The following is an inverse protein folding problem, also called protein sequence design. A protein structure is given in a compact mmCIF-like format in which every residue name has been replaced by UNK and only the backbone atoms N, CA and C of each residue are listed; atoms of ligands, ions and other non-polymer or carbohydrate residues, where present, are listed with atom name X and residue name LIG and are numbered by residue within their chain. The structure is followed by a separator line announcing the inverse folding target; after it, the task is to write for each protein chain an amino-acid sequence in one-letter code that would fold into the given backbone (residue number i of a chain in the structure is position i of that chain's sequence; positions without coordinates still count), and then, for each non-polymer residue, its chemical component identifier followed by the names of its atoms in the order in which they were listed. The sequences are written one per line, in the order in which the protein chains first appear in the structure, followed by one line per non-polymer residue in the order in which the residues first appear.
data_IF_716678839924
#
_entry.id   IF_716678839924
#
_cell.length_a   1.000
_cell.length_b   1.000
_cell.length_c   1.000
_cell.angle_alpha   90.00
_cell.angle_beta   90.00
_cell.angle_gamma   90.00
#
_symmetry.space_group_name_H-M   'P 1'
#
loop_
_entity.id
_entity.type
_entity.pdbx_description
1 polymer ?
#
# COMPACT_ATOMS: atom_id res chain seq x y z
N UNK A 1 -13.47 27.77 13.35
CA UNK A 1 -12.51 27.41 12.27
C UNK A 1 -11.94 26.64 12.22
N UNK A 2 -12.30 25.22 11.66
CA UNK A 2 -11.14 24.10 11.69
C UNK A 2 -10.54 24.06 10.32
N UNK A 3 -9.24 24.20 10.27
CA UNK A 3 -8.21 23.47 8.92
C UNK A 3 -7.93 22.14 8.80
N UNK A 4 -8.14 20.89 7.67
CA UNK A 4 -7.90 19.60 7.67
C UNK A 4 -6.65 19.97 7.04
N UNK A 5 -5.73 19.22 7.11
CA UNK A 5 -4.45 18.65 6.56
C UNK A 5 -4.83 17.21 5.56
N UNK A 6 -3.50 16.90 4.23
CA UNK A 6 -3.50 15.34 4.01
C UNK A 6 -4.21 14.41 5.20
N UNK A 7 -5.51 13.83 5.28
CA UNK A 7 -5.77 13.28 6.41
C UNK A 7 -7.66 14.07 6.50
N UNK A 8 -7.96 14.45 5.85
CA UNK A 8 -9.39 14.82 6.05
C UNK A 8 -10.57 13.78 5.60
N UNK A 9 -10.05 12.68 5.09
CA UNK A 9 -10.80 11.39 5.02
C UNK A 9 -11.17 10.79 6.24
N UNK A 10 -10.69 11.24 7.60
CA UNK A 10 -11.06 10.46 8.81
C UNK A 10 -11.79 11.35 9.13
N UNK A 11 -12.15 12.32 8.75
CA UNK A 11 -13.15 13.20 9.52
C UNK A 11 -14.93 13.22 8.30
N UNK A 12 -14.40 13.18 6.82
CA UNK A 12 -15.14 12.65 5.96
C UNK A 12 -15.92 11.45 6.00
N UNK A 13 -16.85 10.69 7.22
CA UNK A 13 -17.56 9.89 7.39
C UNK A 13 -18.56 10.15 8.13
N UNK A 14 -20.02 9.86 7.94
CA UNK A 14 -20.62 10.16 8.55
C UNK A 14 -20.59 9.90 10.64
N UNK A 15 -20.83 11.04 11.32
CA UNK A 15 -20.85 10.86 12.67
C UNK A 15 -19.46 11.31 12.91
N UNK A 16 -18.46 11.30 12.19
CA UNK A 16 -17.40 11.73 12.52
C UNK A 16 -16.68 13.11 11.99
N UNK A 17 -17.64 14.07 11.47
CA UNK A 17 -17.90 15.67 11.26
C UNK A 17 -17.40 16.04 12.31
N UNK A 18 -16.26 17.04 12.08
CA UNK A 18 -15.54 18.42 13.03
C UNK A 18 -16.37 19.06 13.52
N UNK A 19 -17.75 19.62 12.14
CA UNK A 19 -18.65 20.59 13.07
C UNK A 19 -19.81 20.04 13.59
N UNK A 20 -20.58 20.32 14.74
CA UNK A 20 -21.64 19.97 15.05
C UNK A 20 -23.25 20.77 14.20
N UNK A 21 -23.96 20.38 14.51
CA UNK A 21 -25.26 21.17 13.73
C UNK A 21 -25.28 22.09 13.67
N UNK A 22 -24.82 22.50 15.04
CA UNK A 22 -25.43 23.86 16.10
C UNK A 22 -24.35 24.55 15.75
N UNK A 23 -23.29 24.09 15.05
CA UNK A 23 -22.27 25.14 15.31
C UNK A 23 -22.09 26.30 14.36
N UNK A 24 -22.23 27.62 13.78
CA UNK A 24 -21.41 28.36 12.84
C UNK A 24 -20.47 28.37 13.04
N UNK A 25 -19.67 27.10 11.40
CA UNK A 25 -18.77 26.94 11.21
C UNK A 25 -18.08 27.05 10.09
N UNK A 26 -16.96 27.17 9.73
CA UNK A 26 -16.19 27.15 8.14
C UNK A 26 -15.10 25.99 8.78
N UNK A 27 -15.35 25.03 7.66
CA UNK A 27 -14.05 23.90 7.16
C UNK A 27 -13.46 24.61 6.51
N UNK A 28 -12.17 24.64 6.70
CA UNK A 28 -10.89 24.90 5.77
C UNK A 28 -10.53 23.26 5.04
N UNK A 29 -10.52 22.44 4.15
CA UNK A 29 -9.54 21.64 3.64
C UNK A 29 -8.43 21.70 2.83
N UNK A 30 -7.48 21.95 3.41
CA UNK A 30 -6.17 22.14 3.08
C UNK A 30 -5.69 20.80 2.37
N UNK A 31 -5.63 20.82 1.02
CA UNK A 31 -5.22 20.09 0.18
C UNK A 31 -3.60 19.95 -0.37
N UNK A 32 -2.60 19.48 0.21
CA UNK A 32 -1.59 19.96 -0.23
C UNK A 32 -1.01 18.76 -1.06
N UNK A 33 -0.69 19.34 -2.35
CA UNK A 33 -0.48 18.73 -3.60
C UNK A 33 0.53 17.44 -3.51
N UNK A 34 1.66 17.66 -2.71
CA UNK A 34 2.84 17.08 -2.03
C UNK A 34 2.33 16.59 -0.88
N UNK A 35 1.57 16.43 -0.17
CA UNK A 35 0.95 15.09 0.59
C UNK A 35 0.10 14.11 -0.37
N UNK A 36 -0.06 14.82 -1.46
CA UNK A 36 -1.46 13.68 -1.77
C UNK A 36 0.00 12.73 -2.64
N UNK A 37 1.32 13.12 -3.48
CA UNK A 37 2.50 12.51 -3.94
C UNK A 37 2.77 11.48 -2.98
N UNK A 38 3.34 12.02 -1.91
CA UNK A 38 3.89 11.53 -1.08
C UNK A 38 2.75 10.03 -0.43
N UNK A 39 1.63 10.26 -0.03
CA UNK A 39 0.62 9.06 -0.37
C UNK A 39 0.88 8.14 -0.90
N UNK A 40 0.51 8.77 -2.49
CA UNK A 40 1.13 8.16 -3.78
C UNK A 40 1.93 6.92 -3.54
N UNK A 41 3.21 7.65 -3.46
CA UNK A 41 3.97 7.30 -3.23
C UNK A 41 4.31 5.85 -2.25
N UNK A 42 4.34 6.64 -0.84
CA UNK A 42 4.06 5.33 0.44
C UNK A 42 3.44 3.96 -0.28
N UNK A 43 1.91 4.36 -0.68
CA UNK A 43 0.85 3.50 -1.36
C UNK A 43 1.61 2.37 -2.61
N UNK A 44 2.28 3.15 -3.38
CA UNK A 44 3.31 2.02 -4.55
C UNK A 44 4.74 1.69 -3.60
N UNK A 45 5.11 2.28 -2.75
CA UNK A 45 6.05 1.17 -2.18
C UNK A 45 5.51 0.18 -1.47
N UNK A 46 4.29 -0.01 -0.50
CA UNK A 46 3.47 -1.10 -0.08
C UNK A 46 3.30 -2.09 -1.23
N UNK A 47 2.47 -1.47 -2.31
CA UNK A 47 2.30 -2.37 -2.98
C UNK A 47 3.24 -2.66 -4.35
N UNK A 48 4.10 -3.65 -4.56
CA UNK A 48 5.07 -3.28 -5.37
C UNK A 48 4.33 -3.42 -7.10
N UNK A 49 4.58 -2.90 -8.04
CA UNK A 49 4.13 -3.52 -9.10
C UNK A 49 5.48 -4.70 -10.29
N UNK A 50 5.13 -5.31 -10.98
CA UNK A 50 6.30 -6.25 -11.48
C UNK A 50 7.65 -5.76 -11.67
N UNK A 51 8.55 -4.45 -11.89
CA UNK A 51 9.45 -3.52 -11.68
C UNK A 51 9.68 -3.62 -10.11
N UNK A 52 9.31 -3.69 -9.29
CA UNK A 52 9.33 -3.08 -7.48
C UNK A 52 9.29 -5.24 -7.01
N UNK A 53 8.66 -5.75 -7.48
CA UNK A 53 8.89 -7.62 -7.26
C UNK A 53 10.18 -8.14 -8.10
N UNK A 54 10.45 -7.84 -9.25
CA UNK A 54 12.06 -7.73 -9.62
C UNK A 54 13.28 -7.55 -8.59
N UNK A 55 12.96 -5.96 -8.15
CA UNK A 55 13.70 -5.65 -7.35
C UNK A 55 13.62 -6.13 -5.85
N UNK A 56 12.51 -6.79 -5.39
CA UNK A 56 12.29 -7.64 -4.31
C UNK A 56 13.49 -8.91 -4.62
N UNK A 57 12.76 -9.62 -5.96
CA UNK A 57 13.46 -10.97 -5.92
C UNK A 57 15.14 -10.77 -6.40
N UNK A 58 15.66 -9.68 -6.52
CA UNK A 58 17.16 -9.60 -6.43
C UNK A 58 17.53 -9.24 -5.40
N UNK A 59 17.07 -8.35 -4.68
CA UNK A 59 17.89 -8.23 -3.21
C UNK A 59 17.33 -9.94 -2.07
N UNK A 60 16.32 -10.10 -2.21
CA UNK A 60 16.44 -11.46 -1.61
C UNK A 60 17.36 -12.49 -1.90
N UNK A 61 17.44 -12.76 -3.15
CA UNK A 61 18.19 -13.46 -4.15
C UNK A 61 19.60 -13.46 -3.66
N UNK A 62 20.05 -11.74 -3.86
CA UNK A 62 21.43 -11.68 -3.57
C UNK A 62 21.92 -12.25 -2.01
N UNK A 63 20.76 -11.72 -0.58
CA UNK A 63 21.03 -12.42 0.39
C UNK A 63 20.93 -13.49 0.81
N UNK A 64 20.16 -14.54 0.21
CA UNK A 64 20.49 -15.86 0.31
C UNK A 64 21.48 -16.71 -0.23
N UNK A 65 21.87 -15.97 -1.57
CA UNK A 65 23.79 -16.16 -2.09
C UNK A 65 24.72 -16.05 -1.51
N UNK A 66 25.05 -15.08 -0.39
CA UNK A 66 25.89 -14.60 0.49
C UNK A 66 25.97 -15.37 1.75
N UNK A 67 24.55 -15.43 2.23
CA UNK A 67 24.31 -15.84 3.68
C UNK A 67 24.10 -17.15 3.82
N UNK A 68 23.62 -17.87 2.53
CA UNK A 68 22.64 -18.81 2.60
C UNK A 68 21.38 -19.28 2.91
N UNK A 69 20.73 -20.05 3.33
CA UNK A 69 19.12 -20.80 3.40
C UNK A 69 18.97 -19.71 4.99
N UNK A 70 18.16 -18.66 5.13
CA UNK A 70 17.66 -17.83 6.39
C UNK A 70 16.34 -17.61 6.47
N UNK A 71 16.16 -17.11 7.50
CA UNK A 71 14.48 -17.39 8.30
C UNK A 71 13.86 -16.08 7.95
N UNK A 72 12.76 -16.75 7.61
CA UNK A 72 11.59 -16.11 6.21
C UNK A 72 11.36 -14.40 7.53
N UNK A 73 11.52 -14.28 9.04
CA UNK A 73 11.28 -12.96 9.96
C UNK A 73 12.15 -12.51 9.21
N UNK A 74 13.57 -12.47 9.12
CA UNK A 74 14.40 -12.33 8.69
C UNK A 74 14.30 -11.19 7.07
N UNK A 75 13.88 -11.51 5.82
CA UNK A 75 13.47 -11.15 4.77
C UNK A 75 12.27 -10.43 5.01
N UNK A 76 11.04 -10.31 5.91
CA UNK A 76 10.32 -9.22 6.44
C UNK A 76 10.64 -8.29 7.60
N UNK A 77 11.84 -8.07 7.75
CA UNK A 77 12.54 -6.79 8.06
C UNK A 77 13.21 -6.43 7.11
N UNK A 78 13.21 -6.65 5.81
CA UNK A 78 14.49 -5.76 4.62
C UNK A 78 13.29 -5.18 3.57
N UNK A 79 14.08 -3.73 3.13
CA UNK A 79 13.41 -3.20 2.82
C UNK A 79 14.40 -3.05 1.22
N UNK A 80 13.81 -3.43 -0.04
CA UNK A 80 14.53 -3.62 -1.17
C UNK A 80 15.17 -2.09 -1.53
N UNK A 81 15.94 -1.93 -2.51
CA UNK A 81 16.62 -0.45 -2.62
C UNK A 81 15.64 0.56 -3.32
N UNK A 82 14.33 0.05 -3.88
CA UNK A 82 13.50 0.95 -4.54
C UNK A 82 13.03 1.75 -3.10
N UNK A 83 12.53 1.01 -2.57
CA UNK A 83 12.10 1.71 -1.07
C UNK A 83 10.93 0.51 -0.82
N UNK A 84 10.91 -0.32 -1.92
CA UNK A 84 9.72 -1.35 -1.51
C UNK A 84 9.47 -2.50 -0.20
N UNK A 85 8.75 -2.57 0.77
CA UNK A 85 8.74 -3.37 1.68
C UNK A 85 8.71 -4.61 1.43
N UNK A 86 10.05 -5.48 1.56
CA UNK A 86 9.08 -7.31 1.75
C UNK A 86 8.54 -7.34 2.78
N UNK A 87 7.16 -7.73 1.97
CA UNK A 87 5.96 -7.90 2.75
C UNK A 87 5.86 -8.93 2.62
N UNK A 88 4.95 -10.18 3.67
CA UNK A 88 4.46 -11.57 3.03
C UNK A 88 3.77 -11.48 1.89
N UNK A 89 2.79 -11.00 1.32
CA UNK A 89 2.46 -11.11 0.48
C UNK A 89 3.08 -11.06 -1.17
N UNK A 90 4.51 -10.27 -0.94
CA UNK A 90 5.42 -10.39 -1.73
C UNK A 90 6.31 -12.06 -1.41
N UNK A 91 6.42 -12.43 -0.32
CA UNK A 91 6.80 -13.42 -0.26
C UNK A 91 6.40 -14.79 -0.85
N UNK A 92 4.69 -14.50 -0.65
CA UNK A 92 3.71 -15.80 -1.08
C UNK A 92 3.83 -15.84 -2.40
N UNK A 93 4.00 -14.46 -3.73
CA UNK A 93 4.38 -14.70 -4.62
C UNK A 93 4.87 -15.02 -5.25
N UNK A 94 6.51 -15.16 -4.77
CA UNK A 94 7.47 -15.77 -4.73
C UNK A 94 7.11 -16.92 -4.65
N UNK A 95 7.04 -17.60 -3.86
CA UNK A 95 6.65 -18.89 -3.19
C UNK A 95 5.29 -19.91 -4.51
N UNK A 96 4.42 -18.96 -4.58
CA UNK A 96 3.58 -19.74 -5.64
C UNK A 96 4.41 -19.77 -7.39
N UNK A 97 4.91 -19.07 -7.68
CA UNK A 97 6.36 -18.77 -8.74
C UNK A 97 7.53 -19.62 -8.54
N UNK A 98 7.39 -20.36 -7.25
CA UNK A 98 8.99 -21.43 -7.07
C UNK A 98 10.04 -20.39 -7.09
N UNK A 99 10.04 -19.28 -7.20
CA UNK A 99 11.62 -18.49 -7.05
C UNK A 99 11.79 -18.92 -5.63
N UNK A 100 11.28 -19.02 -4.91
CA UNK A 100 11.80 -19.07 -3.53
C UNK A 100 11.08 -20.72 -2.49
N UNK A 101 11.68 -21.30 -1.71
CA UNK A 101 11.10 -22.54 -1.07
C UNK A 101 11.15 -22.00 0.54
N UNK A 102 10.05 -22.96 0.93
CA UNK A 102 10.07 -22.50 2.65
C UNK A 102 9.83 -24.05 3.39
N UNK A 103 10.44 -24.24 3.65
CA UNK A 103 10.67 -25.44 4.78
C UNK A 103 11.16 -24.58 6.05
N UNK A 104 10.30 -25.60 7.18
CA UNK A 104 10.59 -25.18 8.72
C UNK A 104 10.01 -23.25 9.24
N UNK A 105 10.41 -22.55 8.46
CA UNK A 105 10.90 -21.64 8.22
C UNK A 105 11.78 -20.66 7.79
N UNK A 106 12.72 -21.44 7.32
CA UNK A 106 13.66 -21.31 6.60
C UNK A 106 13.37 -21.31 5.02
N UNK A 107 13.95 -19.51 4.18
CA UNK A 107 13.64 -19.68 2.70
C UNK A 107 15.28 -19.65 2.30
N UNK A 108 14.98 -20.46 0.86
CA UNK A 108 16.35 -20.99 0.05
C UNK A 108 15.58 -20.38 -1.55
N UNK A 109 16.71 -20.77 -2.28
CA UNK A 109 16.58 -20.84 -3.48
C UNK A 109 15.83 -21.63 -4.11
N UNK A 110 14.75 -21.42 -4.72
CA UNK A 110 13.62 -22.40 -5.33
C UNK A 110 14.42 -22.44 -7.03
N UNK A 111 13.40 -22.67 -8.24
CA UNK A 111 13.63 -22.33 -9.10
C UNK A 111 13.78 -21.61 -10.44
N UNK A 112 14.78 -21.77 -10.72
CA UNK A 112 15.48 -20.40 -11.83
C UNK A 112 14.68 -20.49 -13.11
N UNK A 113 14.19 -21.18 -13.38
CA UNK A 113 13.47 -21.17 -15.31
C UNK A 113 12.77 -19.55 -15.06
N UNK A 114 12.09 -19.60 -16.30
CA UNK A 114 11.64 -18.12 -16.46
C UNK A 114 10.00 -18.15 -15.95
N UNK A 115 10.09 -17.60 -15.19
CA UNK A 115 8.45 -17.19 -14.24
C UNK A 115 7.78 -15.80 -14.85
N UNK A 116 6.55 -16.10 -15.12
CA UNK A 116 5.68 -14.54 -15.68
C UNK A 116 4.99 -14.43 -14.39
N UNK A 117 5.39 -13.12 -13.70
CA UNK A 117 4.88 -12.52 -12.65
C UNK A 117 3.37 -12.29 -12.64
N UNK A 118 3.01 -11.85 -14.39
CA UNK A 118 1.50 -11.83 -14.09
C UNK A 118 0.45 -12.85 -13.75
N UNK A 119 1.38 -13.95 -14.12
CA UNK A 119 0.39 -15.31 -13.69
C UNK A 119 -0.01 -15.93 -12.20
N UNK A 120 0.66 -14.76 -11.43
CA UNK A 120 0.54 -15.38 -9.96
C UNK A 120 -1.08 -14.62 -10.00
N UNK A 121 -1.27 -15.65 -8.74
CA UNK A 121 -2.89 -15.08 -7.78
C UNK A 121 -2.54 -13.92 -6.77
N UNK A 122 -1.74 -14.52 -6.56
CA UNK A 122 -1.25 -13.41 -5.27
C UNK A 122 -0.92 -11.68 -5.55
N UNK A 123 0.20 -11.85 -7.44
CA UNK A 123 0.22 -10.94 -7.57
C UNK A 123 -1.28 -10.07 -8.37
N UNK A 124 -1.97 -10.76 -9.22
CA UNK A 124 -3.19 -9.97 -9.28
C UNK A 124 -3.81 -9.44 -8.06
N UNK A 125 -4.05 -10.47 -7.13
CA UNK A 125 -5.00 -10.11 -6.05
C UNK A 125 -4.08 -8.36 -5.24
N UNK A 126 -2.62 -8.59 -5.32
CA UNK A 126 -1.92 -7.58 -4.59
C UNK A 126 -2.26 -6.42 -5.35
N UNK A 127 -2.56 -6.20 -6.56
CA UNK A 127 -2.68 -5.17 -7.74
C UNK A 127 -4.22 -4.78 -7.69
N UNK A 128 -5.26 -5.52 -7.36
CA UNK A 128 -6.31 -5.58 -7.29
C UNK A 128 -6.64 -4.44 -6.12
N UNK A 129 -6.14 -4.85 -4.71
CA UNK A 129 -5.93 -4.04 -3.30
C UNK A 129 -5.29 -2.64 -3.71
N UNK A 130 -4.35 -2.51 -4.55
CA UNK A 130 -3.41 -1.61 -4.70
C UNK A 130 -4.70 -0.50 -5.58
N UNK A 131 -5.37 -1.13 -6.34
CA UNK A 131 -6.28 -0.07 -7.29
C UNK A 131 -7.62 0.07 -6.76
N UNK A 132 -7.87 -0.61 -5.56
CA UNK A 132 -9.08 -0.14 -4.75
C UNK A 132 -8.58 1.13 -3.77
N UNK A 133 -7.58 0.77 -3.27
CA UNK A 133 -6.60 1.67 -2.10
C UNK A 133 -6.49 2.90 -2.89
N UNK A 134 -5.88 2.95 -3.92
CA UNK A 134 -5.86 4.35 -5.35
C UNK A 134 -7.10 4.92 -5.59
N UNK A 135 -7.83 4.24 -5.60
CA UNK A 135 -9.41 5.12 -5.95
C UNK A 135 -9.44 5.60 -5.04
N UNK A 136 -9.39 4.42 -3.44
CA UNK A 136 -10.17 5.68 -2.23
C UNK A 136 -9.17 6.44 -2.09
N UNK A 137 -7.69 6.49 -1.78
CA UNK A 137 -7.26 7.67 -1.46
C UNK A 137 -7.78 8.55 -2.67
N UNK A 138 -7.39 8.78 -4.41
CA UNK A 138 -8.15 9.56 -4.97
C UNK A 138 -9.01 10.41 -5.18
N UNK A 139 -10.06 9.06 -4.37
CA UNK A 139 -11.82 9.34 -4.41
C UNK A 139 -11.57 11.03 -3.30
N UNK A 140 -10.77 10.58 -2.17
CA UNK A 140 -10.71 11.63 -1.23
C UNK A 140 -10.37 12.97 -1.33
N UNK A 141 -9.76 13.34 -2.46
CA UNK A 141 -9.36 14.76 -3.38
C UNK A 141 -10.03 15.20 -4.06
N UNK A 142 -10.80 14.31 -4.42
CA UNK A 142 -11.67 14.70 -5.65
C UNK A 142 -13.73 14.74 -4.95
N UNK A 143 -13.41 14.62 -3.93
CA UNK A 143 -14.72 15.37 -3.07
C UNK A 143 -15.43 16.49 -3.60
N UNK A 144 -16.28 16.21 -3.71
CA UNK A 144 -17.32 18.19 -4.25
C UNK A 144 -17.88 18.84 -3.01
N UNK A 145 -17.75 19.82 -2.76
CA UNK A 145 -18.42 20.52 -1.85
C UNK A 145 -19.61 20.04 -1.77
N UNK A 146 -20.44 19.88 -2.26
CA UNK A 146 -21.83 19.23 -2.49
C UNK A 146 -22.31 18.05 -1.69
N UNK A 147 -21.01 17.67 -2.13
CA UNK A 147 -21.04 16.05 -0.88
C UNK A 147 -20.44 15.91 0.46
N UNK A 148 -19.81 17.00 0.64
CA UNK A 148 -18.92 17.45 2.17
C UNK A 148 -20.41 17.72 2.61
N UNK A 149 -21.12 18.79 2.06
CA UNK A 149 -22.34 19.45 2.65
C UNK A 149 -23.47 18.44 2.99
N UNK A 150 -23.79 17.26 2.26
CA UNK A 150 -24.60 16.05 2.76
C UNK A 150 -23.90 15.34 3.71
N UNK A 151 -22.85 15.22 3.81
CA UNK A 151 -21.85 14.58 5.00
C UNK A 151 -22.27 14.88 5.68
N UNK A 152 -22.08 16.53 6.04
CA UNK A 152 -22.47 17.20 7.19
C UNK A 152 -23.75 16.75 7.30
N UNK A 153 -24.79 16.92 6.62
CA UNK A 153 -26.25 17.01 6.93
C UNK A 153 -26.46 15.42 7.33
N UNK A 154 -25.91 14.51 6.81
CA UNK A 154 -26.45 13.27 7.24
C UNK A 154 -25.57 12.91 8.61
N UNK A 155 -24.90 13.96 9.04
CA UNK A 155 -24.16 13.45 10.09
C UNK A 155 -24.55 14.37 11.44
N UNK A 156 -25.83 14.83 11.32
CA UNK A 156 -26.63 15.51 12.27
C UNK A 156 -27.87 14.69 12.90
#
# INVERSE_FOLDING_TARGET
MVFWDGGAEKVLQPGKFPLKGDQPGRLYLLYGREDLLARRDTLRRQYPDVAGLRVCYGTIRNRLREQGPCQEAQLLQLTAPNGCRISQAVLDIFYELHLFTREAGLVSLGDTGHKNMQESKGFQALQAEYDARFQALNRSWRLQPAEIAALWAAGR
#
